data_IF_501034954321
#
_entry.id   IF_501034954321
#
_cell.length_a   1.000
_cell.length_b   1.000
_cell.length_c   1.000
_cell.angle_alpha   90.00
_cell.angle_beta   90.00
_cell.angle_gamma   90.00
#
_symmetry.space_group_name_H-M   'P 1'
#
loop_
_entity.id
_entity.type
_entity.pdbx_description
1 polymer ?
#
# COMPACT_ATOMS: atom_id res chain seq x y z
N UNK A 1 1.78 -2.34 -1.53
CA UNK A 1 0.37 -1.11 -1.37
C UNK A 1 0.02 -1.46 0.15
N UNK A 2 -0.52 -0.24 0.74
CA UNK A 2 -1.38 -0.80 2.27
C UNK A 2 -2.03 0.81 2.86
N UNK A 3 -2.94 0.05 3.30
CA UNK A 3 -3.81 1.47 3.83
C UNK A 3 -3.13 2.20 5.35
N UNK A 4 -3.78 3.03 4.89
CA UNK A 4 -3.33 4.62 5.99
C UNK A 4 -3.71 4.41 7.08
N UNK A 5 -3.28 4.82 7.71
CA UNK A 5 -4.07 5.63 9.40
C UNK A 5 -5.38 5.79 9.18
N UNK A 6 -5.05 6.64 8.16
CA UNK A 6 -7.00 7.50 8.25
C UNK A 6 -8.14 6.29 6.47
N UNK A 7 -7.35 5.35 6.81
CA UNK A 7 -8.40 4.27 6.26
C UNK A 7 -7.74 4.52 4.50
N UNK A 8 -7.09 5.02 3.54
CA UNK A 8 -6.77 5.31 2.36
C UNK A 8 -5.88 4.47 1.53
N UNK A 9 -6.09 3.88 0.57
CA UNK A 9 -5.28 2.22 0.63
C UNK A 9 -4.68 3.90 -0.29
N UNK A 10 -3.00 3.51 -0.08
CA UNK A 10 -1.96 3.87 -1.26
C UNK A 10 -0.79 3.12 -1.63
N UNK A 11 -0.57 3.72 -2.96
CA UNK A 11 0.75 3.06 -3.19
C UNK A 11 1.85 4.03 -3.16
N UNK A 12 2.67 2.74 -2.61
CA UNK A 12 4.19 3.81 -1.83
C UNK A 12 5.16 3.06 -3.02
N UNK A 13 5.89 4.03 -3.87
CA UNK A 13 7.26 3.64 -4.26
C UNK A 13 8.64 4.32 -3.20
N UNK A 14 9.15 3.59 -3.27
CA UNK A 14 10.59 3.88 -2.07
C UNK A 14 11.39 2.97 -2.43
N UNK A 15 12.83 3.33 -2.14
CA UNK A 15 13.67 2.93 -1.78
C UNK A 15 14.60 2.27 -0.99
N UNK A 16 15.63 1.81 -0.54
CA UNK A 16 16.61 1.56 0.27
C UNK A 16 18.14 2.83 0.46
N UNK A 17 18.31 3.45 1.18
CA UNK A 17 19.04 4.23 1.65
C UNK A 17 19.72 3.47 2.86
N UNK A 18 21.12 2.87 2.93
CA UNK A 18 21.40 2.00 3.48
C UNK A 18 20.67 1.04 4.47
N UNK A 19 20.40 1.40 5.93
CA UNK A 19 19.47 0.74 6.76
C UNK A 19 18.03 1.31 6.67
N UNK A 20 17.38 2.23 6.18
CA UNK A 20 16.35 2.90 6.00
C UNK A 20 16.19 3.13 5.01
N UNK A 21 14.31 3.40 4.88
CA UNK A 21 13.81 3.42 3.95
C UNK A 21 13.49 4.89 3.40
N UNK A 22 13.47 5.44 1.75
CA UNK A 22 13.50 6.60 0.97
C UNK A 22 11.72 6.49 0.56
N UNK A 23 11.05 7.16 0.97
CA UNK A 23 9.57 7.37 0.17
C UNK A 23 10.23 8.43 -1.30
N UNK A 24 9.64 7.88 -2.08
CA UNK A 24 10.05 8.01 -3.09
C UNK A 24 8.62 8.83 -3.94
N UNK A 25 7.44 8.11 -3.80
CA UNK A 25 6.14 8.53 -4.49
C UNK A 25 4.95 8.21 -2.99
N UNK A 26 3.91 8.45 -2.82
CA UNK A 26 2.94 8.62 -1.49
C UNK A 26 1.94 8.85 -2.54
N UNK A 27 1.08 8.18 -2.72
CA UNK A 27 -0.35 8.82 -3.02
C UNK A 27 -1.54 7.57 -3.08
N UNK A 28 -2.80 8.15 -3.33
CA UNK A 28 -4.10 7.16 -3.35
C UNK A 28 -3.97 6.13 -4.48
N UNK A 29 -4.03 5.24 -4.39
CA UNK A 29 -4.04 4.34 -4.71
C UNK A 29 -5.71 4.50 -6.27
N UNK A 30 -5.43 4.01 -7.32
CA UNK A 30 -6.23 4.44 -8.37
C UNK A 30 -7.08 3.59 -8.54
N UNK A 31 -8.77 3.16 -8.63
CA UNK A 31 -9.58 2.22 -8.15
C UNK A 31 -9.12 1.07 -8.59
N UNK A 32 -8.66 0.55 -9.92
CA UNK A 32 -7.99 -0.89 -10.48
C UNK A 32 -7.41 -1.21 -8.90
N UNK A 33 -6.56 -0.40 -8.93
CA UNK A 33 -5.12 -1.22 -7.62
C UNK A 33 -5.50 -1.24 -6.35
N UNK A 34 -6.98 -0.57 -5.82
CA UNK A 34 -7.93 -0.60 -4.79
C UNK A 34 -8.17 -1.93 -4.99
N UNK A 35 -8.75 -2.27 -5.98
CA UNK A 35 -9.34 -3.34 -6.34
C UNK A 35 -8.69 -4.70 -6.06
N UNK A 36 -7.21 -4.20 -6.53
CA UNK A 36 -6.23 -5.80 -6.50
C UNK A 36 -5.89 -6.14 -4.66
N UNK A 37 -5.72 -4.31 -4.33
CA UNK A 37 -5.12 -4.68 -2.67
C UNK A 37 -6.34 -5.38 -2.18
N UNK A 38 -7.58 -5.08 -2.25
CA UNK A 38 -8.40 -5.48 -1.46
C UNK A 38 -8.79 -7.20 -1.83
N UNK A 39 -8.48 -7.41 -3.15
CA UNK A 39 -8.19 -9.42 -3.11
C UNK A 39 -7.41 -9.81 -2.17
N UNK A 40 -6.03 -9.34 -2.74
CA UNK A 40 -5.19 -9.66 -1.83
C UNK A 40 -5.15 -9.69 -0.36
N UNK A 41 -5.33 -8.83 0.31
CA UNK A 41 -5.81 -8.33 1.64
C UNK A 41 -6.19 -9.64 2.27
N UNK A 42 -7.32 -9.36 1.57
CA UNK A 42 -8.82 -10.97 2.05
C UNK A 42 -7.91 -12.64 1.73
N UNK A 43 -7.49 -12.35 0.99
CA UNK A 43 -6.41 -13.55 0.61
C UNK A 43 -5.64 -13.54 1.67
N UNK A 44 -4.29 -12.83 2.11
CA UNK A 44 -3.06 -12.75 2.47
C UNK A 44 -3.62 -12.52 4.28
N UNK A 45 -4.77 -11.54 4.76
CA UNK A 45 -5.30 -11.74 6.21
C UNK A 45 -7.03 -11.31 5.97
N UNK A 46 -7.31 -13.05 5.95
CA UNK A 46 -8.78 -12.92 6.03
C UNK A 46 -9.31 -12.59 7.38
N UNK A 47 -8.80 -12.38 8.12
CA UNK A 47 -9.16 -11.82 9.34
C UNK A 47 -9.12 -9.99 9.62
N UNK A 48 -8.40 -9.61 8.37
CA UNK A 48 -8.47 -8.17 8.61
C UNK A 48 -9.43 -7.17 7.85
#
# INVERSE_FOLDING_TARGET
MGQSDRGRVLQVAFTFRGSKIRVISARPAHRKERSQYDTMAREIFPDL
#
